data_IF_638004092927
#
_entry.id   IF_638004092927
#
_cell.length_a   1.000
_cell.length_b   1.000
_cell.length_c   1.000
_cell.angle_alpha   90.00
_cell.angle_beta   90.00
_cell.angle_gamma   90.00
#
_symmetry.space_group_name_H-M   'P 1'
#
loop_
_entity.id
_entity.type
_entity.pdbx_description
1 polymer ?
#
# COMPACT_ATOMS: atom_id res chain seq x y z
N UNK A 1 -7.24 -21.64 -14.18
CA UNK A 1 -7.02 -20.66 -14.90
C UNK A 1 -5.95 -19.74 -13.06
N UNK A 2 -4.67 -19.61 -13.47
CA UNK A 2 -3.65 -18.96 -12.43
C UNK A 2 -4.09 -17.83 -12.19
N UNK A 3 -4.27 -17.05 -11.29
CA UNK A 3 -4.84 -15.73 -11.16
C UNK A 3 -3.13 -15.60 -11.04
N UNK A 4 -2.63 -14.76 -12.07
CA UNK A 4 -1.13 -13.87 -11.97
C UNK A 4 -1.33 -13.28 -11.70
N UNK A 5 -1.03 -13.17 -9.78
CA UNK A 5 -0.57 -12.24 -8.65
C UNK A 5 0.45 -10.99 -9.31
N UNK A 6 0.15 -10.18 -9.58
CA UNK A 6 1.49 -9.16 -9.98
C UNK A 6 1.93 -9.17 -8.11
N UNK A 7 3.03 -9.70 -8.36
CA UNK A 7 3.62 -8.84 -6.97
C UNK A 7 4.45 -7.91 -7.07
N UNK A 8 4.07 -7.31 -6.25
CA UNK A 8 4.66 -5.91 -5.92
C UNK A 8 5.69 -5.76 -4.96
N UNK A 9 6.79 -4.51 -5.03
CA UNK A 9 7.91 -4.84 -4.09
C UNK A 9 7.23 -4.51 -3.02
N UNK A 10 7.77 -4.41 -1.78
CA UNK A 10 7.50 -3.58 -0.44
C UNK A 10 8.02 -2.16 -0.58
N UNK A 11 9.18 -1.93 -0.81
CA UNK A 11 9.36 0.01 -1.55
C UNK A 11 8.06 0.20 -2.32
N UNK A 12 7.58 -0.31 -3.15
CA UNK A 12 7.21 0.19 -3.99
C UNK A 12 5.82 0.27 -3.21
N UNK A 13 4.83 -0.56 -2.65
CA UNK A 13 3.83 -0.53 -1.94
C UNK A 13 3.54 0.73 -0.62
N UNK A 14 4.49 1.11 -0.58
CA UNK A 14 5.43 1.69 1.03
C UNK A 14 4.92 3.72 0.14
N UNK A 15 5.54 3.65 -1.08
CA UNK A 15 5.87 4.59 -1.80
C UNK A 15 3.87 5.45 -2.22
N UNK A 16 3.39 3.98 -2.77
CA UNK A 16 2.00 4.47 -2.99
C UNK A 16 1.41 4.73 -1.76
N UNK A 17 1.64 4.11 -0.35
CA UNK A 17 1.02 4.52 0.46
C UNK A 17 1.55 5.83 1.42
N UNK A 18 2.33 6.34 1.44
CA UNK A 18 3.01 7.46 1.60
C UNK A 18 2.40 8.65 0.83
N UNK A 19 2.42 8.45 -0.72
CA UNK A 19 1.64 9.53 -1.43
C UNK A 19 -0.08 9.40 -0.82
N UNK A 20 -0.32 8.44 -0.77
CA UNK A 20 -1.77 8.60 0.21
C UNK A 20 -2.33 9.30 1.42
N UNK A 21 -1.05 8.57 2.19
CA UNK A 21 -1.12 9.54 3.32
C UNK A 21 -0.27 10.37 4.06
N UNK A 22 1.02 10.87 3.38
CA UNK A 22 1.73 11.85 3.56
C UNK A 22 1.20 13.01 2.37
N UNK A 23 1.00 12.79 1.40
CA UNK A 23 1.46 13.84 0.21
C UNK A 23 -0.94 14.10 0.46
N UNK A 24 -1.43 13.08 0.99
CA UNK A 24 -2.73 13.29 1.09
C UNK A 24 -3.55 13.51 -0.79
N UNK A 25 -2.99 12.50 -1.17
CA UNK A 25 -3.76 12.30 -3.09
C UNK A 25 -4.79 11.26 -2.75
N UNK A 26 -5.38 11.56 -4.11
CA UNK A 26 -6.95 10.23 -3.73
C UNK A 26 -6.33 9.25 -4.33
N UNK A 27 -6.84 7.84 -3.76
CA UNK A 27 -6.94 6.93 -4.44
C UNK A 27 -6.78 6.66 -5.79
N UNK A 28 -7.81 6.96 -6.39
CA UNK A 28 -7.86 7.08 -7.67
C UNK A 28 -6.64 7.26 -8.53
N UNK A 29 -6.12 8.45 -8.09
CA UNK A 29 -4.84 9.32 -8.25
C UNK A 29 -4.12 7.89 -8.62
N UNK A 30 -3.21 7.73 -7.56
CA UNK A 30 -2.43 6.45 -7.17
C UNK A 30 -2.64 5.49 -8.58
N UNK A 31 -3.73 5.16 -8.08
CA UNK A 31 -4.19 3.74 -8.92
C UNK A 31 -3.59 4.29 -10.55
N UNK A 32 -4.17 5.28 -10.74
CA UNK A 32 -4.10 5.55 -12.33
C UNK A 32 -2.62 5.79 -12.59
N UNK A 33 -2.12 6.25 -11.94
CA UNK A 33 -0.48 6.81 -11.81
C UNK A 33 0.34 5.43 -11.71
N UNK A 34 0.18 4.58 -10.82
CA UNK A 34 1.14 3.53 -10.78
C UNK A 34 0.74 2.33 -11.13
N UNK A 35 -0.69 2.51 -11.84
CA UNK A 35 -1.34 1.11 -12.80
C UNK A 35 -1.71 -0.06 -11.73
N UNK A 36 -2.14 0.60 -10.38
CA UNK A 36 -2.96 -0.26 -9.37
C UNK A 36 -4.77 -0.23 -9.37
N UNK A 37 -5.11 -1.41 -8.48
CA UNK A 37 -6.38 -1.56 -8.17
C UNK A 37 -6.74 -0.52 -6.67
N UNK A 38 -7.62 0.02 -6.73
CA UNK A 38 -8.59 0.64 -5.63
C UNK A 38 -8.39 -0.33 -4.31
N UNK A 39 -8.59 -1.71 -4.46
CA UNK A 39 -8.53 -2.58 -3.20
C UNK A 39 -7.22 -2.61 -2.81
N UNK A 40 -6.44 -2.60 -3.71
CA UNK A 40 -5.02 -3.29 -3.34
C UNK A 40 -4.34 -1.95 -2.37
N UNK A 41 -4.43 -0.46 -2.85
CA UNK A 41 -3.92 0.51 -2.40
C UNK A 41 -4.62 0.88 -0.86
N UNK A 42 -6.34 0.51 -1.16
CA UNK A 42 -6.80 0.69 0.35
C UNK A 42 -6.42 -0.33 1.42
N UNK A 43 -6.06 -1.45 0.61
CA UNK A 43 -5.18 -2.49 1.98
C UNK A 43 -4.27 -2.17 2.29
N UNK A 44 -3.82 -1.57 1.70
CA UNK A 44 -1.69 -1.29 1.78
C UNK A 44 -2.03 0.11 2.76
N UNK A 45 -2.72 1.10 1.92
CA UNK A 45 -2.36 2.71 3.36
C UNK A 45 -3.43 1.94 4.87
N UNK A 46 -4.14 1.06 4.83
CA UNK A 46 -5.14 0.67 6.00
C UNK A 46 -3.75 0.16 6.79
N UNK A 47 -3.02 -0.57 6.07
CA UNK A 47 -2.06 -1.31 6.76
C UNK A 47 -1.15 -0.62 7.14
N UNK A 48 -0.35 -0.19 6.34
CA UNK A 48 0.60 1.62 6.91
C UNK A 48 -0.23 2.33 8.03
N UNK A 49 -1.40 2.81 8.54
CA UNK A 49 -1.59 3.32 9.01
C UNK A 49 -1.98 2.58 10.32
N UNK A 50 -1.74 1.07 10.23
CA UNK A 50 -2.04 0.45 11.86
C UNK A 50 -0.73 0.15 12.12
N UNK A 51 0.41 0.16 11.20
CA UNK A 51 1.77 0.03 11.38
C UNK A 51 2.31 1.63 12.26
N UNK A 52 1.75 2.82 11.62
CA UNK A 52 2.04 3.98 11.84
C UNK A 52 1.73 4.41 13.56
N UNK A 53 0.43 3.67 13.88
CA UNK A 53 -0.28 3.65 15.13
C UNK A 53 0.09 2.48 16.53
N UNK A 54 1.27 2.02 15.86
CA UNK A 54 2.00 0.85 16.68
C UNK A 54 1.17 -0.55 16.74
N UNK A 55 0.55 -0.51 15.98
CA UNK A 55 -0.54 -1.57 16.07
C UNK A 55 -0.50 -3.20 14.92
N UNK A 56 -0.39 -4.02 15.42
CA UNK A 56 0.07 -5.20 14.55
C UNK A 56 -0.27 -5.12 13.31
N UNK A 57 -0.31 -4.77 12.37
CA UNK A 57 -0.66 -4.57 10.79
C UNK A 57 -1.56 -5.51 10.03
N UNK A 58 -2.16 -5.81 8.97
CA UNK A 58 -3.01 -6.30 8.44
C UNK A 58 -1.75 -7.20 7.82
N UNK A 59 -0.78 -8.17 7.86
CA UNK A 59 -0.01 -9.33 7.18
C UNK A 59 1.54 -8.89 7.72
N UNK A 60 1.76 -9.06 6.48
CA UNK A 60 3.43 -9.50 6.64
C UNK A 60 3.98 -7.77 6.23
N UNK A 61 4.65 -7.35 7.19
CA UNK A 61 5.20 -5.82 7.46
C UNK A 61 5.51 -5.43 5.77
N UNK A 62 5.05 -4.11 5.69
CA UNK A 62 4.83 -2.99 4.53
C UNK A 62 6.54 -2.59 4.83
N UNK A 63 6.32 -2.06 6.30
CA UNK A 63 7.61 -1.49 6.70
C UNK A 63 8.63 -2.87 6.79
N UNK A 64 9.62 -3.18 6.34
CA UNK A 64 10.67 -3.58 7.13
C UNK A 64 11.41 -2.46 8.25
N UNK A 65 10.82 -3.36 9.40
CA UNK A 65 11.27 -2.44 10.61
C UNK A 65 12.95 -2.44 10.27
N UNK A 66 13.68 -1.05 10.29
CA UNK A 66 14.84 -0.87 10.44
C UNK A 66 14.70 -0.18 11.86
#
# INVERSE_FOLDING_TARGET
MTKKYRKFDPAFKLDACELTVDQSQSVNSVCLDMDLSDTAVRRWVGQYKAELLDGPGIGKPLTNEQ
#
